data_IF_358473558554
#
_entry.id   IF_358473558554
#
_cell.length_a   1.000
_cell.length_b   1.000
_cell.length_c   1.000
_cell.angle_alpha   90.00
_cell.angle_beta   90.00
_cell.angle_gamma   90.00
#
_symmetry.space_group_name_H-M   'P 1'
#
loop_
_entity.id
_entity.type
_entity.pdbx_description
1 polymer ?
#
# COMPACT_ATOMS: atom_id res chain seq x y z
N UNK A 1 9.24 -13.79 12.71
CA UNK A 1 9.77 -12.77 13.59
C UNK A 1 10.18 -11.35 12.66
N UNK A 2 9.92 -10.26 13.14
CA UNK A 2 9.88 -9.11 12.47
C UNK A 2 10.83 -8.21 13.74
N UNK A 3 11.71 -7.30 13.32
CA UNK A 3 12.83 -6.44 13.80
C UNK A 3 11.75 -4.71 13.66
N UNK A 4 11.70 -4.14 14.68
CA UNK A 4 11.36 -3.05 14.72
C UNK A 4 12.80 -2.26 15.26
N UNK A 5 12.44 -1.34 15.02
CA UNK A 5 13.65 -0.24 15.13
C UNK A 5 13.12 0.92 16.08
N UNK A 6 13.38 1.16 17.47
CA UNK A 6 12.57 1.93 18.29
C UNK A 6 13.81 2.86 18.83
N UNK A 7 13.27 4.17 19.03
CA UNK A 7 14.52 5.39 19.51
C UNK A 7 14.60 5.37 21.15
N UNK A 8 13.92 4.59 21.74
CA UNK A 8 13.69 4.43 23.43
C UNK A 8 13.63 2.76 23.93
N UNK A 9 14.19 2.38 24.65
CA UNK A 9 13.93 0.88 25.08
C UNK A 9 13.09 1.42 26.47
N UNK A 10 13.28 2.34 27.31
CA UNK A 10 11.86 2.08 28.29
C UNK A 10 10.56 1.83 28.20
N UNK A 11 9.88 1.10 29.07
CA UNK A 11 9.24 0.28 29.42
C UNK A 11 9.21 -0.98 28.66
N UNK A 12 10.14 -1.46 27.35
CA UNK A 12 9.64 -2.57 26.99
C UNK A 12 10.70 -4.03 27.53
N UNK A 13 9.75 -4.88 28.18
CA UNK A 13 10.09 -5.99 28.51
C UNK A 13 10.12 -7.03 27.63
N UNK A 14 11.29 -8.29 28.30
CA UNK A 14 11.41 -9.38 26.89
C UNK A 14 10.20 -10.22 27.90
N UNK A 15 9.38 -10.50 26.40
CA UNK A 15 8.35 -11.05 26.53
C UNK A 15 7.37 -10.35 26.84
N UNK A 16 7.41 -9.06 26.79
CA UNK A 16 6.36 -8.06 26.92
C UNK A 16 4.89 -8.03 25.38
N UNK A 17 3.88 -7.95 25.97
CA UNK A 17 3.35 -7.98 25.10
C UNK A 17 2.19 -6.55 24.91
N UNK A 18 2.63 -5.94 23.16
CA UNK A 18 2.47 -4.99 22.65
C UNK A 18 0.75 -4.65 22.46
N UNK A 19 -0.15 -4.22 22.91
CA UNK A 19 -1.72 -3.86 22.83
C UNK A 19 -1.94 -2.68 22.30
N UNK A 20 -3.24 -3.00 21.46
CA UNK A 20 -3.99 -2.00 20.95
C UNK A 20 -3.87 -0.34 21.99
N UNK A 21 -4.26 -0.46 23.27
CA UNK A 21 -3.70 0.59 24.12
C UNK A 21 -2.57 1.06 23.79
N UNK A 22 -1.48 1.24 23.37
CA UNK A 22 -0.80 1.79 22.92
C UNK A 22 -1.17 3.63 21.92
N UNK A 23 -2.41 3.19 21.10
CA UNK A 23 -3.23 3.63 20.24
C UNK A 23 -3.75 4.48 20.80
N UNK A 24 -4.06 5.94 19.80
CA UNK A 24 -5.17 6.70 20.57
C UNK A 24 -6.46 6.88 19.36
N UNK A 25 -7.58 6.86 19.92
CA UNK A 25 -8.51 7.44 18.19
C UNK A 25 -8.77 8.69 18.35
N UNK A 26 -8.59 8.73 16.64
CA UNK A 26 -8.22 10.27 15.73
C UNK A 26 -6.33 10.02 15.63
N UNK A 27 -5.88 9.20 16.12
CA UNK A 27 -4.30 9.03 15.45
C UNK A 27 -4.58 8.77 14.06
N UNK A 28 -3.30 9.00 13.70
CA UNK A 28 -3.22 8.99 12.48
C UNK A 28 -1.76 7.85 11.85
N UNK A 29 -2.26 6.17 11.14
CA UNK A 29 -1.17 5.41 11.30
C UNK A 29 -0.71 5.02 10.09
N UNK A 30 0.72 4.56 9.72
CA UNK A 30 0.63 3.57 8.62
C UNK A 30 0.23 2.41 8.75
N UNK A 31 -0.37 1.69 7.26
CA UNK A 31 -0.35 0.24 7.83
C UNK A 31 0.14 -0.62 6.46
N UNK A 32 1.19 -1.28 6.90
CA UNK A 32 2.00 -2.33 5.82
C UNK A 32 1.35 -3.40 5.71
N UNK A 33 1.51 -4.65 4.61
CA UNK A 33 1.33 -5.63 4.63
C UNK A 33 1.20 -6.09 3.31
N UNK A 34 0.95 -7.48 2.61
CA UNK A 34 1.50 -7.71 1.59
C UNK A 34 -0.19 -7.98 0.61
N UNK A 35 -0.13 -7.27 -0.58
CA UNK A 35 -1.59 -7.31 -1.41
C UNK A 35 -1.78 -8.58 -2.11
N UNK A 36 -3.08 -8.89 -2.32
CA UNK A 36 -3.50 -9.94 -2.67
C UNK A 36 -2.84 -10.39 -3.99
N UNK A 37 -2.25 -11.54 -3.96
CA UNK A 37 -1.46 -12.02 -5.29
C UNK A 37 -2.48 -12.23 -6.29
N UNK A 38 -2.41 -11.97 -7.26
CA UNK A 38 -3.46 -12.54 -8.68
C UNK A 38 -2.82 -12.44 -9.97
N UNK A 39 -1.57 -13.43 -9.38
CA UNK A 39 -0.90 -14.51 -10.73
C UNK A 39 0.00 -13.11 -11.86
N UNK A 40 -0.16 -13.80 -13.17
CA UNK A 40 0.84 -12.94 -14.10
C UNK A 40 -0.76 -12.61 -15.01
N UNK A 41 -0.44 -11.07 -15.27
CA UNK A 41 -2.06 -9.88 -15.32
C UNK A 41 -1.18 -9.76 -16.66
N UNK A 42 -2.24 -9.11 -17.89
CA UNK A 42 -2.18 -8.00 -18.89
C UNK A 42 -2.20 -6.45 -18.68
N UNK A 43 -1.60 -6.22 -19.51
CA UNK A 43 -2.36 -4.70 -19.38
C UNK A 43 -2.98 -3.94 -18.56
N UNK A 44 -4.57 -4.52 -19.38
CA UNK A 44 -5.72 -3.95 -18.93
C UNK A 44 -5.39 -4.22 -17.13
N UNK A 45 -5.55 -5.33 -17.13
CA UNK A 45 -5.77 -5.52 -15.45
C UNK A 45 -4.28 -5.46 -14.36
N UNK A 46 -3.71 -4.96 -14.82
CA UNK A 46 -2.36 -4.79 -14.51
C UNK A 46 -2.14 -3.14 -14.01
N UNK A 47 -2.65 -2.63 -15.29
CA UNK A 47 -2.13 -0.82 -15.31
C UNK A 47 -3.26 -0.33 -15.96
N UNK A 48 -4.43 -0.91 -16.16
CA UNK A 48 -5.65 -0.36 -16.32
C UNK A 48 -5.67 0.34 -17.86
N UNK A 49 -5.26 -0.12 -18.60
CA UNK A 49 -5.02 0.16 -19.94
C UNK A 49 -6.35 -0.22 -20.85
N UNK A 50 -6.45 0.70 -21.79
CA UNK A 50 -7.46 0.67 -22.53
C UNK A 50 -7.62 -0.51 -23.39
N UNK A 51 -8.88 -1.11 -23.96
CA UNK A 51 -8.67 -1.89 -25.12
C UNK A 51 -8.44 -1.22 -26.83
N UNK A 52 -7.96 -2.06 -27.78
CA UNK A 52 -8.13 -1.13 -28.82
C UNK A 52 -9.63 -1.72 -29.24
N UNK A 53 -9.74 -1.16 -30.69
CA UNK A 53 -10.92 -0.75 -30.99
C UNK A 53 -11.70 -2.61 -31.53
N UNK A 54 -12.63 -2.83 -31.38
CA UNK A 54 -13.50 -4.04 -31.44
C UNK A 54 -13.77 -4.86 -33.11
N UNK A 55 -14.22 -3.28 -33.59
CA UNK A 55 -14.83 -3.51 -34.69
C UNK A 55 -13.57 -3.13 -36.03
N UNK A 56 -14.17 -2.59 -36.86
CA UNK A 56 -13.37 -2.14 -38.24
C UNK A 56 -12.25 -3.31 -38.80
N UNK A 57 -12.38 -3.97 -38.51
CA UNK A 57 -10.94 -5.01 -39.22
C UNK A 57 -9.78 -4.73 -38.00
N UNK A 58 -9.94 -3.59 -36.86
CA UNK A 58 -8.92 -3.75 -36.00
C UNK A 58 -8.45 -5.63 -35.65
N UNK A 59 -7.18 -6.09 -35.38
CA UNK A 59 -6.62 -7.23 -34.74
C UNK A 59 -6.04 -6.88 -33.43
N UNK A 60 -5.96 -5.75 -32.76
CA UNK A 60 -5.22 -5.09 -31.85
C UNK A 60 -6.36 -5.13 -30.48
N UNK A 61 -6.93 -5.85 -30.13
CA UNK A 61 -7.90 -5.92 -29.49
C UNK A 61 -6.87 -5.55 -27.53
N UNK A 62 -5.84 -5.75 -27.56
CA UNK A 62 -5.68 -6.19 -26.33
C UNK A 62 -4.35 -5.69 -25.83
N UNK A 63 -3.65 -5.97 -27.16
CA UNK A 63 -2.54 -5.75 -26.91
C UNK A 63 -1.28 -3.94 -26.60
N UNK A 64 -0.13 -3.98 -25.81
CA UNK A 64 0.10 -3.20 -25.45
C UNK A 64 0.28 -1.99 -26.30
N UNK A 65 0.28 -2.10 -27.56
CA UNK A 65 1.02 -1.25 -29.14
C UNK A 65 2.03 -0.93 -29.09
N UNK A 66 2.68 0.30 -29.44
CA UNK A 66 4.20 0.68 -29.30
C UNK A 66 4.25 0.94 -28.06
N UNK A 67 5.50 0.29 -27.73
CA UNK A 67 6.56 0.07 -26.18
C UNK A 67 7.53 1.47 -26.57
N UNK A 68 8.04 2.42 -27.58
CA UNK A 68 8.66 3.07 -27.85
C UNK A 68 9.11 3.80 -29.01
N UNK A 69 9.77 4.72 -29.54
CA UNK A 69 10.62 4.98 -30.70
C UNK A 69 11.49 4.11 -30.98
N UNK A 70 12.26 3.75 -32.32
CA UNK A 70 12.83 2.76 -32.72
C UNK A 70 14.30 3.21 -32.43
N UNK A 71 14.80 3.80 -33.56
CA UNK A 71 16.63 4.05 -33.45
C UNK A 71 17.06 4.62 -32.91
N UNK A 72 16.35 5.79 -32.09
CA UNK A 72 16.92 6.81 -30.71
C UNK A 72 15.07 6.64 -29.61
N UNK A 73 15.59 6.24 -28.98
CA UNK A 73 16.90 5.53 -27.80
C UNK A 73 17.19 3.99 -28.11
N UNK A 74 16.93 3.33 -29.20
CA UNK A 74 17.11 1.84 -29.52
C UNK A 74 17.04 1.04 -28.64
N UNK A 75 16.05 1.32 -27.53
CA UNK A 75 15.93 0.11 -26.36
C UNK A 75 14.51 0.85 -26.13
N UNK A 76 13.90 0.06 -25.00
CA UNK A 76 12.74 0.35 -24.68
C UNK A 76 12.99 0.98 -22.98
N UNK A 77 12.96 2.18 -22.35
CA UNK A 77 12.91 2.66 -21.52
C UNK A 77 12.61 2.29 -19.96
N UNK A 78 13.00 1.98 -19.16
CA UNK A 78 13.10 1.47 -18.00
C UNK A 78 12.11 2.28 -17.41
N UNK A 79 11.06 1.26 -16.91
CA UNK A 79 9.69 1.64 -16.08
C UNK A 79 8.49 1.27 -16.82
N UNK A 80 8.66 1.24 -17.87
CA UNK A 80 7.43 1.41 -18.97
C UNK A 80 6.77 0.24 -19.07
N UNK A 81 5.34 0.33 -18.30
CA UNK A 81 4.06 -0.01 -18.20
C UNK A 81 3.97 -1.66 -19.03
N UNK A 82 4.78 -2.89 -18.27
CA UNK A 82 3.99 -4.21 -19.60
C UNK A 82 3.45 -5.01 -18.53
N UNK A 83 2.88 -6.26 -19.59
CA UNK A 83 2.23 -7.44 -18.47
C UNK A 83 3.38 -7.92 -17.47
N UNK A 84 3.11 -8.91 -16.29
CA UNK A 84 3.35 -9.45 -15.31
C UNK A 84 3.28 -9.50 -14.27
N UNK A 85 3.70 -9.76 -13.04
CA UNK A 85 2.87 -10.47 -12.02
C UNK A 85 2.25 -9.35 -11.33
N UNK A 86 1.06 -9.35 -10.86
CA UNK A 86 0.50 -8.66 -10.17
C UNK A 86 -0.29 -8.81 -8.78
N UNK A 87 0.06 -8.07 -7.51
CA UNK A 87 -0.23 -8.37 -6.26
C UNK A 87 1.00 -8.77 -5.81
N UNK A 88 1.13 -9.63 -4.53
CA UNK A 88 1.98 -10.34 -3.98
C UNK A 88 2.93 -9.42 -2.94
N UNK A 89 3.18 -8.02 -3.72
CA UNK A 89 4.19 -7.66 -3.02
C UNK A 89 3.68 -6.45 -1.69
N UNK A 90 4.97 -6.00 -1.19
CA UNK A 90 4.52 -5.53 0.44
C UNK A 90 4.35 -4.12 -0.24
N UNK A 91 3.07 -3.33 0.24
CA UNK A 91 2.92 -1.73 0.31
C UNK A 91 2.41 -1.42 1.35
N UNK A 92 2.77 -0.21 1.97
CA UNK A 92 2.02 0.46 2.95
C UNK A 92 0.81 1.96 2.54
N UNK A 93 0.11 1.53 2.84
CA UNK A 93 -1.16 3.01 3.06
C UNK A 93 -1.19 3.37 4.18
N UNK A 94 -0.60 4.57 3.99
CA UNK A 94 -0.02 5.65 4.85
C UNK A 94 -1.81 6.76 4.95
N UNK A 95 -1.24 7.12 6.69
CA UNK A 95 -2.33 8.27 6.72
C UNK A 95 -3.65 8.26 7.43
N UNK A 96 -3.55 6.43 7.49
CA UNK A 96 -4.91 5.72 8.01
C UNK A 96 -5.58 6.80 9.56
N UNK A 97 -6.93 6.72 9.78
CA UNK A 97 -7.16 7.44 10.63
C UNK A 97 -8.06 6.56 11.88
N UNK A 98 -7.55 5.98 12.91
CA UNK A 98 -7.91 5.09 13.58
C UNK A 98 -9.79 6.03 13.81
N UNK A 99 -10.38 5.34 13.99
CA UNK A 99 -11.98 5.37 14.79
C UNK A 99 -12.44 5.41 15.77
N UNK A 100 -11.74 3.76 16.09
CA UNK A 100 -12.50 3.45 17.40
C UNK A 100 -11.10 2.00 17.90
N UNK A 101 -11.24 2.43 19.31
CA UNK A 101 -10.14 1.08 20.19
C UNK A 101 -11.20 0.33 20.75
N UNK A 102 -11.15 -1.22 20.47
CA UNK A 102 -11.90 -1.92 21.92
C UNK A 102 -10.57 -3.07 22.71
N UNK A 103 -10.66 -2.23 23.51
CA UNK A 103 -9.34 -2.72 24.80
C UNK A 103 -9.54 -4.18 25.18
N UNK A 104 -10.97 -4.41 25.46
CA UNK A 104 -11.57 -6.15 25.97
C UNK A 104 -11.08 -6.87 24.57
N UNK A 105 -11.24 -6.50 23.39
CA UNK A 105 -11.31 -7.38 22.37
C UNK A 105 -10.23 -7.21 21.57
N UNK A 106 -8.71 -6.26 21.83
CA UNK A 106 -7.97 -6.27 21.41
C UNK A 106 -8.25 -5.72 20.01
N UNK A 107 -9.05 -4.99 19.72
CA UNK A 107 -9.32 -4.26 17.89
C UNK A 107 -9.12 -3.18 17.96
N UNK A 108 -8.80 -3.05 16.94
CA UNK A 108 -8.43 -1.57 16.32
C UNK A 108 -9.14 -1.13 14.68
N UNK A 109 -9.76 -0.59 14.74
CA UNK A 109 -11.02 -0.13 13.85
C UNK A 109 -10.68 1.10 13.08
N UNK A 110 -10.16 1.17 11.92
CA UNK A 110 -8.96 1.90 10.94
C UNK A 110 -9.99 2.48 9.50
N UNK A 111 -10.19 3.90 9.58
CA UNK A 111 -10.87 4.46 8.17
C UNK A 111 -10.37 3.64 6.83
N UNK A 112 -10.64 3.54 5.92
CA UNK A 112 -10.12 3.10 4.47
C UNK A 112 -9.77 1.86 4.22
N UNK A 113 -8.96 1.33 3.54
CA UNK A 113 -8.94 -0.22 2.99
C UNK A 113 -7.26 0.06 3.80
N UNK A 114 -7.10 -1.23 3.84
CA UNK A 114 -5.95 -2.06 4.16
C UNK A 114 -5.18 -3.04 3.40
N UNK A 115 -4.05 -3.29 3.21
CA UNK A 115 -3.20 -4.19 2.37
C UNK A 115 -3.58 -5.68 2.39
N UNK A 116 -3.88 -6.34 1.83
CA UNK A 116 -3.93 -8.02 1.78
C UNK A 116 -5.42 -8.54 1.73
N UNK A 117 -5.61 -9.91 2.02
CA UNK A 117 -6.56 -10.27 2.02
C UNK A 117 -6.72 -10.19 3.65
N UNK A 118 -8.69 -10.70 4.45
CA UNK A 118 -8.86 -11.36 5.30
C UNK A 118 -8.15 -12.53 6.12
N UNK A 119 -7.47 -12.13 7.57
CA UNK A 119 -6.45 -12.84 8.18
C UNK A 119 -5.27 -12.67 7.70
N UNK A 120 -4.95 -11.67 6.47
CA UNK A 120 -3.64 -11.41 6.43
C UNK A 120 -2.85 -10.48 7.72
N UNK A 121 -1.59 -11.05 8.01
CA UNK A 121 -0.70 -10.30 9.07
C UNK A 121 -0.30 -8.75 8.56
N UNK A 122 -0.73 -7.76 9.63
CA UNK A 122 -0.87 -6.14 8.98
C UNK A 122 0.41 -5.57 10.14
N UNK A 123 1.26 -4.90 9.88
CA UNK A 123 2.28 -4.18 10.23
C UNK A 123 1.60 -2.96 10.38
N UNK A 124 1.48 -2.16 11.68
CA UNK A 124 0.78 -0.74 11.99
C UNK A 124 1.31 -0.33 12.82
N UNK A 125 2.00 0.83 12.22
CA UNK A 125 3.01 1.98 12.57
C UNK A 125 2.20 3.45 13.66
N UNK A 126 2.66 4.38 14.06
CA UNK A 126 2.25 5.99 13.71
C UNK A 126 2.34 6.04 12.63
N UNK A 127 1.97 7.35 11.81
CA UNK A 127 2.24 7.96 10.55
C UNK A 127 3.83 8.87 11.09
N UNK A 128 4.43 8.52 10.12
CA UNK A 128 5.34 9.23 9.64
C UNK A 128 5.48 10.71 9.12
N UNK A 129 4.55 10.83 8.43
CA UNK A 129 3.75 12.55 7.48
C UNK A 129 2.51 12.22 8.64
N UNK A 130 2.24 13.23 9.99
CA UNK A 130 1.39 13.65 9.75
C UNK A 130 1.31 15.29 9.55
N UNK A 131 0.67 15.10 8.59
CA UNK A 131 0.19 16.54 7.81
C UNK A 131 0.08 17.82 9.66
N UNK A 132 0.76 18.12 10.26
CA UNK A 132 0.91 18.57 11.40
C UNK A 132 0.96 20.15 10.92
N UNK A 133 0.32 20.73 10.45
CA UNK A 133 0.76 22.23 10.43
C UNK A 133 0.56 22.64 12.20
N UNK A 134 2.02 22.88 12.19
CA UNK A 134 2.39 23.55 14.06
C UNK A 134 1.22 24.82 13.73
N UNK A 135 0.59 24.47 14.89
CA UNK A 135 -0.45 25.68 15.60
C UNK A 135 0.07 26.70 15.16
N UNK A 136 -0.25 27.72 14.57
CA UNK A 136 0.71 29.10 14.74
C UNK A 136 0.53 29.50 16.03
N UNK A 137 1.25 29.88 16.63
CA UNK A 137 0.93 30.07 18.13
C UNK A 137 0.33 31.45 17.62
N UNK A 138 -1.33 31.64 18.33
CA UNK A 138 -1.38 33.24 18.37
C UNK A 138 -0.90 33.86 19.44
N UNK A 139 -0.09 35.05 18.68
CA UNK A 139 0.12 36.38 19.43
C UNK A 139 -1.12 36.93 20.06
#
# INVERSE_FOLDING_TARGET
LTEYRVDDLDGIQLGGAVTVGDFAAGQKVDVSGDTMGRGFAGLQKRHGFSRGPMTHGSKNHRQPGSIGAGTTPGRIYPGKRMSGRYGGKKITTRGLTILKIDSDRNLLVVKGSVPGKPGSLLNIRPANRVGAKPAKGGK
#
